data_IF_619186851898
#
_entry.id   IF_619186851898
#
_cell.length_a   1.000
_cell.length_b   1.000
_cell.length_c   1.000
_cell.angle_alpha   90.00
_cell.angle_beta   90.00
_cell.angle_gamma   90.00
#
_symmetry.space_group_name_H-M   'P 1'
#
loop_
_entity.id
_entity.type
_entity.pdbx_description
1 polymer ?
#
# COMPACT_ATOMS: atom_id res chain seq x y z
N UNK A 1 -14.51 -16.25 11.83
CA UNK A 1 -15.07 -15.82 10.50
C UNK A 1 -13.86 -14.90 10.27
N UNK A 2 -13.85 -15.27 8.65
CA UNK A 2 -13.21 -14.05 7.79
C UNK A 2 -13.71 -13.22 7.27
N UNK A 3 -13.55 -11.69 7.63
CA UNK A 3 -14.52 -10.49 7.41
C UNK A 3 -13.83 -9.77 6.06
N UNK A 4 -14.72 -9.59 4.77
CA UNK A 4 -14.16 -8.84 3.64
C UNK A 4 -14.64 -7.60 3.45
N UNK A 5 -13.60 -6.42 3.55
CA UNK A 5 -14.37 -5.18 3.34
C UNK A 5 -14.33 -4.53 2.11
N UNK A 6 -15.35 -4.11 1.18
CA UNK A 6 -14.68 -2.80 -0.23
C UNK A 6 -14.36 -1.49 0.70
N UNK A 7 -13.14 -1.21 0.32
CA UNK A 7 -12.78 0.14 0.46
C UNK A 7 -12.50 0.75 -0.53
N UNK A 8 -13.15 1.98 -0.51
CA UNK A 8 -12.56 3.23 -1.55
C UNK A 8 -11.12 3.83 -0.65
N UNK A 9 -9.84 3.63 -1.47
CA UNK A 9 -8.65 4.55 -0.94
C UNK A 9 -8.48 5.81 -1.85
N UNK A 10 -7.73 6.81 -1.30
CA UNK A 10 -7.19 7.85 -1.72
C UNK A 10 -5.54 7.81 -2.38
N UNK A 11 -5.30 6.95 -2.04
CA UNK A 11 -3.73 6.66 -2.84
C UNK A 11 -3.52 5.41 -2.87
N UNK A 12 -3.09 4.49 -3.78
CA UNK A 12 -2.58 3.23 -3.63
C UNK A 12 -0.80 2.89 -3.68
N UNK A 13 -0.46 4.26 -4.32
CA UNK A 13 1.70 4.12 -3.86
C UNK A 13 1.79 4.67 -3.26
N UNK A 14 3.35 4.66 -2.63
CA UNK A 14 3.52 5.00 -1.72
C UNK A 14 5.27 4.72 -1.63
N UNK A 15 6.25 6.00 -1.56
CA UNK A 15 7.81 5.84 -1.42
C UNK A 15 7.84 4.84 -0.55
N UNK A 16 8.59 3.55 -0.90
CA UNK A 16 9.51 3.08 0.11
C UNK A 16 11.36 2.75 0.12
N UNK A 17 11.52 3.12 0.85
CA UNK A 17 12.73 3.06 1.34
C UNK A 17 13.57 1.75 1.43
N UNK A 18 12.99 0.52 0.50
CA UNK A 18 13.09 -0.72 0.22
C UNK A 18 14.62 -0.39 -1.27
N UNK A 19 16.07 -0.80 -0.86
CA UNK A 19 16.95 -0.69 -1.82
C UNK A 19 16.37 -0.92 -2.97
N UNK A 20 16.48 -0.26 -4.34
CA UNK A 20 15.82 -0.85 -5.62
C UNK A 20 14.50 -0.55 -5.99
N UNK A 21 14.01 0.17 -4.91
CA UNK A 21 12.28 0.38 -5.70
C UNK A 21 12.02 1.95 -4.86
N UNK A 22 11.69 2.50 -5.78
CA UNK A 22 11.18 3.93 -5.51
C UNK A 22 9.90 3.92 -4.97
N UNK A 23 8.79 2.78 -5.20
CA UNK A 23 7.35 3.06 -5.12
C UNK A 23 6.71 1.41 -4.43
N UNK A 24 6.31 1.45 -3.27
CA UNK A 24 5.42 0.61 -3.22
C UNK A 24 3.81 0.58 -3.37
N UNK A 25 3.04 -0.53 -3.49
CA UNK A 25 1.82 -0.77 -3.98
C UNK A 25 1.10 -1.57 -2.73
N UNK A 26 0.36 -0.76 -2.23
CA UNK A 26 -1.26 -1.78 -1.38
C UNK A 26 -2.32 -1.51 -1.85
N UNK A 27 -2.53 -2.66 -2.33
CA UNK A 27 -4.08 -3.18 -2.66
C UNK A 27 -5.18 -3.18 -1.73
N UNK A 28 -4.52 -4.12 -0.64
CA UNK A 28 -5.24 -5.02 0.46
C UNK A 28 -4.73 -4.19 1.69
N UNK A 29 -5.40 -4.21 2.55
CA UNK A 29 -4.85 -4.35 4.43
C UNK A 29 -5.47 -5.17 4.47
N UNK A 30 -4.74 -6.20 5.46
CA UNK A 30 -4.88 -6.91 6.67
C UNK A 30 -4.42 -8.70 5.44
N UNK A 31 -4.72 -9.29 6.24
CA UNK A 31 -3.72 -10.87 5.57
C UNK A 31 -4.94 -11.88 6.31
N UNK A 32 -5.40 -12.77 5.66
CA UNK A 32 -6.18 -14.39 6.18
C UNK A 32 -5.29 -15.01 6.43
N UNK A 33 -3.64 -15.20 6.51
CA UNK A 33 -2.73 -15.66 6.92
C UNK A 33 -2.32 -15.52 8.48
N UNK A 34 -2.51 -14.58 8.82
CA UNK A 34 -2.46 -14.08 10.21
C UNK A 34 -0.61 -14.29 10.53
N UNK A 35 0.04 -14.94 10.09
CA UNK A 35 1.42 -14.69 10.73
C UNK A 35 2.22 -13.95 11.91
N UNK A 36 2.33 -14.33 13.21
CA UNK A 36 2.29 -13.53 13.93
C UNK A 36 3.46 -12.88 13.67
N UNK A 37 4.68 -13.09 12.77
CA UNK A 37 5.77 -12.22 12.93
C UNK A 37 5.46 -10.84 11.55
N UNK A 38 4.50 -10.94 10.94
CA UNK A 38 4.34 -10.03 9.87
C UNK A 38 4.02 -8.84 10.17
N UNK A 39 5.13 -7.44 9.62
CA UNK A 39 5.25 -6.37 9.92
C UNK A 39 3.82 -6.39 9.48
N UNK A 40 2.66 -6.61 8.28
CA UNK A 40 1.37 -5.96 7.93
C UNK A 40 0.80 -6.09 9.53
N UNK A 41 0.95 -6.66 10.56
CA UNK A 41 -0.09 -6.44 11.34
C UNK A 41 0.47 -5.51 12.29
N UNK A 42 1.44 -4.97 12.30
CA UNK A 42 1.80 -3.56 12.95
C UNK A 42 1.30 -2.27 12.08
N UNK A 43 1.32 -2.15 10.56
CA UNK A 43 0.81 -1.72 9.59
C UNK A 43 -1.04 -1.27 9.48
N UNK A 44 -1.21 -2.45 9.81
CA UNK A 44 -2.78 -2.29 10.44
C UNK A 44 -3.33 -2.05 12.18
N UNK A 45 -2.38 -1.48 12.57
CA UNK A 45 -2.82 -1.38 14.02
C UNK A 45 -3.65 -0.28 13.90
N UNK A 46 -3.82 0.73 12.94
CA UNK A 46 -4.43 2.61 13.36
C UNK A 46 -5.98 2.16 12.03
N UNK A 47 -6.10 0.70 11.74
CA UNK A 47 -7.54 0.33 11.49
C UNK A 47 -8.33 0.09 12.58
N UNK A 48 -9.67 0.79 12.61
CA UNK A 48 -10.26 0.77 13.69
C UNK A 48 -11.09 -0.72 13.57
N UNK A 49 -10.18 -1.86 14.53
CA UNK A 49 -10.83 -3.02 13.96
C UNK A 49 -11.39 -4.05 15.54
N UNK A 50 -12.29 -4.49 14.67
CA UNK A 50 -13.46 -5.41 15.81
C UNK A 50 -12.45 -6.46 15.55
N UNK A 51 -12.03 -7.40 14.80
CA UNK A 51 -11.00 -8.17 14.31
C UNK A 51 -10.13 -8.72 14.90
N UNK A 52 -9.28 -9.85 14.76
CA UNK A 52 -8.12 -10.38 15.04
C UNK A 52 -7.56 -10.51 13.74
N UNK A 53 -6.08 -10.35 14.26
CA UNK A 53 -4.98 -10.54 12.76
C UNK A 53 -4.94 -11.69 12.63
N UNK A 54 -5.29 -12.02 11.16
CA UNK A 54 -5.76 -12.84 10.53
C UNK A 54 -7.18 -12.75 9.89
N UNK A 55 -8.16 -12.18 10.19
CA UNK A 55 -9.72 -12.84 10.52
C UNK A 55 -10.19 -11.27 9.50
N UNK A 56 -9.32 -10.52 8.71
CA UNK A 56 -10.06 -9.67 7.86
C UNK A 56 -9.18 -9.38 6.43
N UNK A 57 -9.28 -8.65 5.71
CA UNK A 57 -9.24 -7.86 4.66
C UNK A 57 -9.37 -7.14 4.24
N UNK A 58 -9.66 -5.91 3.88
CA UNK A 58 -10.30 -4.49 2.91
C UNK A 58 -9.34 -4.60 1.69
N UNK A 59 -10.23 -4.33 0.64
CA UNK A 59 -10.23 -5.00 -0.41
C UNK A 59 -10.03 -3.40 -1.09
N UNK A 60 -9.13 -2.84 -1.61
CA UNK A 60 -9.47 -1.37 -2.34
C UNK A 60 -9.84 -1.33 -3.82
N UNK A 61 -11.06 -1.21 -4.04
CA UNK A 61 -12.01 -1.08 -5.34
C UNK A 61 -11.90 -0.57 -6.33
N UNK A 62 -11.06 0.47 -6.10
CA UNK A 62 -11.04 1.64 -6.74
C UNK A 62 -9.34 1.66 -7.00
N UNK A 63 -8.59 0.51 -6.78
CA UNK A 63 -6.83 0.46 -7.36
C UNK A 63 -6.78 0.25 -8.36
N UNK A 64 -7.52 -0.03 -9.66
CA UNK A 64 -7.11 0.04 -10.47
C UNK A 64 -7.14 1.01 -11.27
N UNK A 65 -7.88 2.28 -10.77
CA UNK A 65 -8.14 3.18 -11.61
C UNK A 65 -7.30 3.99 -10.76
N UNK A 66 -6.82 4.14 -9.59
CA UNK A 66 -5.86 4.72 -9.37
C UNK A 66 -4.29 4.40 -9.54
N UNK A 67 -4.41 2.97 -9.80
CA UNK A 67 -2.81 2.82 -10.41
C UNK A 67 -2.56 3.59 -11.65
N UNK A 68 -3.46 3.81 -12.78
CA UNK A 68 -3.09 4.50 -13.76
C UNK A 68 -3.18 5.78 -13.64
N UNK A 69 -3.81 6.54 -12.60
CA UNK A 69 -3.57 7.80 -12.46
C UNK A 69 -2.40 8.18 -11.95
N UNK A 70 -1.75 7.55 -11.12
CA UNK A 70 -1.12 7.52 -9.74
C UNK A 70 0.61 7.53 -10.27
N UNK A 71 0.47 6.16 -11.36
CA UNK A 71 1.81 6.13 -12.18
C UNK A 71 2.31 7.28 -13.16
N UNK A 72 1.17 7.68 -13.71
CA UNK A 72 1.51 8.89 -14.67
C UNK A 72 2.23 9.81 -13.56
N UNK A 73 1.35 10.42 -12.69
CA UNK A 73 2.36 11.52 -11.49
C UNK A 73 3.55 11.47 -11.36
N UNK A 74 3.84 9.92 -10.70
CA UNK A 74 5.05 9.28 -10.31
C UNK A 74 6.20 9.16 -11.33
N UNK A 75 5.47 9.38 -12.06
CA UNK A 75 6.56 8.90 -13.53
C UNK A 75 7.50 10.22 -13.78
N UNK A 76 6.65 11.75 -13.63
CA UNK A 76 6.54 12.71 -13.42
C UNK A 76 7.58 13.16 -12.33
N UNK A 77 7.31 13.09 -11.48
CA UNK A 77 7.88 13.22 -9.99
C UNK A 77 9.58 12.55 -9.95
N UNK A 78 9.57 10.98 -10.10
CA UNK A 78 10.77 10.56 -10.45
C UNK A 78 11.60 11.29 -11.52
N UNK A 79 11.07 11.34 -12.43
CA UNK A 79 11.83 11.95 -13.75
C UNK A 79 12.72 13.69 -13.30
N UNK A 80 11.85 14.19 -12.04
CA UNK A 80 12.64 15.32 -11.42
C UNK A 80 13.14 14.86 -10.22
N UNK A 81 13.06 14.02 -9.57
CA UNK A 81 14.00 13.89 -8.53
C UNK A 81 15.46 13.32 -9.60
N UNK A 82 15.08 12.27 -10.42
CA UNK A 82 16.39 12.05 -11.27
C UNK A 82 17.85 13.09 -11.96
N UNK A 83 16.12 14.15 -12.41
CA UNK A 83 16.99 15.79 -12.76
C UNK A 83 17.39 16.84 -11.96
N UNK A 84 17.32 16.56 -10.82
CA UNK A 84 18.04 17.22 -9.77
C UNK A 84 19.32 16.63 -8.74
N UNK A 85 19.58 15.19 -9.41
CA UNK A 85 20.84 14.91 -8.72
C UNK A 85 20.37 14.14 -7.36
N UNK A 86 18.87 14.13 -7.23
CA UNK A 86 18.55 13.36 -6.08
C UNK A 86 18.33 12.08 -6.09
N UNK A 87 19.68 10.99 -5.80
CA UNK A 87 18.98 9.59 -6.14
C UNK A 87 18.35 9.21 -5.17
N UNK A 88 17.74 8.11 -5.14
CA UNK A 88 16.60 7.51 -4.83
C UNK A 88 17.11 6.10 -3.70
N UNK A 89 18.81 6.10 -4.28
CA UNK A 89 19.44 5.36 -3.33
C UNK A 89 20.04 6.28 -2.10
#
# INVERSE_FOLDING_TARGET
MVEIYEIKARKIFHETRIPGADWGINYYRGCIHGCIYCYLKFLCRWRKQKENWGEFVDIKINAPELAVKESKEQRRSSSIMHRRGLSTD
#
